data_IF_314465820106
#
_entry.id   IF_314465820106
#
_cell.length_a   1.000
_cell.length_b   1.000
_cell.length_c   1.000
_cell.angle_alpha   90.00
_cell.angle_beta   90.00
_cell.angle_gamma   90.00
#
_symmetry.space_group_name_H-M   'P 1'
#
loop_
_entity.id
_entity.type
_entity.pdbx_description
1 polymer ?
#
# COMPACT_ATOMS: atom_id res chain seq x y z
N UNK A 1 -26.77 -42.48 1.65
CA UNK A 1 -25.14 -41.85 1.22
C UNK A 1 -25.17 -40.23 1.68
N UNK A 2 -23.90 -40.08 2.06
CA UNK A 2 -23.82 -38.66 2.85
C UNK A 2 -24.01 -37.51 1.62
N UNK A 3 -24.55 -36.83 2.05
CA UNK A 3 -24.35 -35.12 1.09
C UNK A 3 -23.99 -34.32 2.73
N UNK A 4 -22.56 -33.75 3.22
CA UNK A 4 -21.78 -32.92 4.11
C UNK A 4 -21.85 -31.77 2.97
N UNK A 5 -22.56 -30.72 2.98
CA UNK A 5 -22.21 -29.38 2.09
C UNK A 5 -20.78 -28.42 2.67
N UNK A 6 -20.29 -29.17 1.74
CA UNK A 6 -18.89 -28.12 2.32
C UNK A 6 -19.17 -26.99 1.89
N UNK A 7 -19.64 -25.68 3.05
CA UNK A 7 -19.52 -24.59 2.19
C UNK A 7 -17.95 -24.32 2.67
N UNK A 8 -17.22 -23.25 1.41
CA UNK A 8 -16.44 -22.96 1.20
C UNK A 8 -16.43 -21.68 2.06
N UNK A 9 -15.65 -21.62 2.44
CA UNK A 9 -15.61 -20.07 3.07
C UNK A 9 -14.64 -19.73 2.05
N UNK A 10 -15.44 -18.82 1.09
CA UNK A 10 -14.88 -17.93 0.62
C UNK A 10 -13.90 -17.10 1.07
N UNK A 11 -12.70 -17.48 1.20
CA UNK A 11 -11.26 -15.90 1.78
C UNK A 11 -11.80 -15.12 1.72
N UNK A 12 -12.48 -13.95 1.53
CA UNK A 12 -12.45 -12.38 1.35
C UNK A 12 -11.26 -12.02 2.04
N UNK A 13 -10.07 -12.59 0.91
CA UNK A 13 -9.26 -11.58 0.11
C UNK A 13 -9.83 -9.97 -0.19
N UNK A 14 -9.61 -9.24 0.91
CA UNK A 14 -9.99 -7.98 1.07
C UNK A 14 -8.78 -7.53 0.24
N UNK A 15 -9.43 -6.71 -1.01
CA UNK A 15 -8.83 -6.46 -2.38
C UNK A 15 -8.60 -5.03 -1.82
N UNK A 16 -7.33 -4.74 -0.90
CA UNK A 16 -7.31 -3.12 -0.21
C UNK A 16 -6.76 -2.98 -1.94
N UNK A 17 -7.99 -2.31 -3.08
CA UNK A 17 -7.65 -1.76 -3.81
C UNK A 17 -6.69 -0.59 -4.05
N UNK A 18 -5.66 -0.82 -3.93
CA UNK A 18 -4.41 0.31 -3.91
C UNK A 18 -4.52 0.66 -5.39
N UNK A 19 -4.95 1.62 -5.79
CA UNK A 19 -5.56 2.67 -7.01
C UNK A 19 -3.94 2.68 -7.38
N UNK A 20 -2.95 2.61 -7.96
CA UNK A 20 -1.59 3.07 -8.69
C UNK A 20 -1.75 2.84 -9.98
N UNK A 21 -1.69 4.08 -10.33
CA UNK A 21 -1.64 5.21 -11.60
C UNK A 21 -0.11 5.38 -12.33
N UNK A 22 0.03 4.72 -13.49
CA UNK A 22 1.39 4.75 -14.32
C UNK A 22 1.46 6.04 -14.76
N UNK A 23 2.40 6.80 -14.76
CA UNK A 23 1.81 8.48 -15.50
C UNK A 23 2.98 7.97 -16.62
N UNK A 24 2.35 8.79 -17.53
CA UNK A 24 3.42 8.62 -19.19
C UNK A 24 5.00 8.74 -19.17
N UNK A 25 5.25 9.11 -18.18
CA UNK A 25 6.89 9.19 -18.07
C UNK A 25 7.30 7.94 -17.25
N UNK A 26 6.39 7.04 -17.03
CA UNK A 26 6.73 5.93 -15.84
C UNK A 26 6.88 5.78 -14.42
N UNK A 27 6.55 6.65 -13.98
CA UNK A 27 6.73 7.38 -12.82
C UNK A 27 5.32 6.43 -11.81
N UNK A 28 5.30 5.48 -11.00
CA UNK A 28 3.83 5.09 -10.44
C UNK A 28 3.73 6.22 -9.38
N UNK A 29 2.38 6.14 -9.28
CA UNK A 29 1.83 7.43 -8.17
C UNK A 29 0.70 6.69 -7.56
N UNK A 30 0.83 6.09 -6.09
CA UNK A 30 -0.09 5.68 -5.10
C UNK A 30 -1.32 6.90 -4.85
N UNK A 31 -2.14 5.73 -3.77
CA UNK A 31 -3.10 7.28 -3.39
C UNK A 31 -2.33 7.33 -2.29
N UNK A 32 -2.52 8.89 -1.61
CA UNK A 32 -2.67 9.61 -0.45
C UNK A 32 -2.77 8.57 1.04
N UNK A 33 -2.79 7.44 1.44
CA UNK A 33 -3.10 6.41 2.06
C UNK A 33 -2.44 5.50 3.32
N UNK A 34 -2.81 5.18 4.16
CA UNK A 34 -1.65 4.65 5.51
C UNK A 34 -2.22 3.72 5.68
N UNK A 35 -1.36 2.08 5.56
CA UNK A 35 -2.25 0.92 6.03
C UNK A 35 -1.11 0.30 6.67
N UNK A 36 -1.86 -0.62 8.20
CA UNK A 36 -0.83 -1.45 8.85
C UNK A 36 -0.50 -2.33 7.88
N UNK A 37 0.76 -2.53 8.18
CA UNK A 37 1.44 -3.62 7.01
C UNK A 37 1.91 -4.48 8.34
N UNK A 38 2.25 -5.94 8.88
CA UNK A 38 3.22 -7.17 9.72
C UNK A 38 3.36 -6.05 10.61
N UNK A 39 2.72 -5.00 10.89
CA UNK A 39 2.78 -4.20 12.52
C UNK A 39 3.55 -2.89 12.13
N UNK A 40 4.21 -2.47 11.23
CA UNK A 40 4.24 -1.27 10.30
C UNK A 40 3.19 -0.34 10.08
N UNK A 41 3.44 0.91 10.02
CA UNK A 41 2.60 1.87 9.40
C UNK A 41 2.86 2.36 8.74
N UNK A 42 2.42 2.12 6.93
CA UNK A 42 3.59 2.23 5.43
C UNK A 42 2.13 3.28 5.12
N UNK A 43 2.89 4.36 4.51
CA UNK A 43 2.19 4.96 3.56
C UNK A 43 2.17 4.12 2.15
N UNK A 44 1.05 4.24 1.64
CA UNK A 44 0.78 3.27 0.39
C UNK A 44 1.70 3.60 -0.98
N UNK A 45 2.15 4.81 -1.03
CA UNK A 45 3.22 5.16 -1.61
C UNK A 45 5.22 4.07 -1.91
N UNK A 46 5.09 3.51 -0.68
CA UNK A 46 6.23 3.12 0.20
C UNK A 46 6.24 1.19 0.05
N UNK A 47 5.25 1.23 -0.75
CA UNK A 47 4.97 -0.62 -0.90
C UNK A 47 5.16 -0.49 -2.43
N UNK A 48 5.91 -1.92 -2.90
CA UNK A 48 5.54 -2.48 -4.33
C UNK A 48 4.04 -2.69 -4.53
N UNK A 49 3.93 -1.71 -5.74
CA UNK A 49 2.48 -2.30 -6.20
C UNK A 49 1.78 -3.31 -6.59
N UNK A 50 0.43 -3.51 -5.87
CA UNK A 50 -0.55 -4.70 -5.42
C UNK A 50 0.44 -5.75 -4.58
N UNK A 51 1.15 -5.37 -3.59
CA UNK A 51 2.00 -5.85 -2.49
C UNK A 51 1.77 -5.64 -1.42
N UNK A 52 1.69 -6.43 -0.30
CA UNK A 52 2.36 -5.54 1.18
C UNK A 52 3.91 -5.39 1.09
N UNK A 53 4.57 -5.95 0.07
CA UNK A 53 6.07 -5.57 0.44
C UNK A 53 6.70 -4.29 0.90
N UNK A 54 7.44 -3.90 1.52
CA UNK A 54 7.72 -2.43 1.76
C UNK A 54 9.03 -1.94 0.93
N UNK A 55 9.32 -0.81 0.65
CA UNK A 55 10.60 -0.42 0.18
C UNK A 55 10.75 0.86 0.60
N UNK A 56 12.30 1.07 0.36
CA UNK A 56 12.71 2.43 0.46
C UNK A 56 13.57 2.96 -1.06
N UNK A 57 13.24 4.13 -0.79
CA UNK A 57 13.52 4.67 -1.97
C UNK A 57 12.55 6.12 -2.61
N UNK A 58 12.61 6.22 -4.18
CA UNK A 58 11.54 7.10 -4.76
C UNK A 58 10.12 6.72 -4.46
N UNK A 59 9.25 7.69 -4.33
CA UNK A 59 8.03 7.58 -4.06
C UNK A 59 7.08 8.47 -4.80
N UNK A 60 5.58 8.60 -4.35
CA UNK A 60 5.13 9.41 -5.65
C UNK A 60 3.32 8.44 -5.03
N UNK A 61 2.90 10.03 -4.74
CA UNK A 61 1.11 9.89 -3.83
C UNK A 61 0.18 11.09 -4.71
N UNK A 62 -1.02 11.28 -4.80
CA UNK A 62 -1.77 12.25 -5.30
C UNK A 62 -2.06 13.02 -3.95
N UNK A 63 -1.85 13.86 -3.57
CA UNK A 63 -1.80 14.82 -2.60
C UNK A 63 -3.48 15.06 -2.64
N UNK A 64 -3.76 15.39 -3.98
CA UNK A 64 -5.21 15.47 -4.35
C UNK A 64 -5.47 14.82 -5.78
N UNK A 65 -6.29 14.57 -6.39
CA UNK A 65 -6.70 14.40 -7.84
C UNK A 65 -6.11 14.67 -8.99
N UNK A 66 -5.10 15.95 -9.14
CA UNK A 66 -4.12 16.69 -9.89
C UNK A 66 -2.72 16.94 -9.33
N UNK A 67 -2.61 16.95 -8.00
CA UNK A 67 -1.44 17.20 -7.44
C UNK A 67 -0.62 16.01 -6.88
N UNK A 68 0.66 15.98 -7.84
CA UNK A 68 0.89 14.42 -7.27
C UNK A 68 2.58 15.13 -6.42
N UNK A 69 2.52 14.65 -5.26
CA UNK A 69 4.17 14.77 -4.46
C UNK A 69 4.80 13.77 -4.76
N UNK A 70 6.07 13.91 -4.45
CA UNK A 70 7.21 13.21 -4.82
C UNK A 70 8.32 13.20 -4.00
N UNK A 71 9.09 11.89 -3.66
CA UNK A 71 9.93 12.33 -2.44
C UNK A 71 10.64 10.84 -1.95
N UNK A 72 10.87 10.66 -1.29
CA UNK A 72 11.57 8.85 -0.83
C UNK A 72 11.01 8.75 0.32
N UNK A 73 10.96 7.37 0.34
CA UNK A 73 10.36 6.45 1.27
C UNK A 73 11.28 6.49 2.48
N UNK A 74 11.12 7.20 4.18
CA UNK A 74 12.14 6.92 4.73
C UNK A 74 11.36 6.40 6.01
N UNK A 75 12.20 5.62 6.99
CA UNK A 75 11.76 5.31 8.38
C UNK A 75 11.55 5.78 9.35
N UNK A 76 10.49 6.06 9.81
CA UNK A 76 10.75 7.00 11.42
C UNK A 76 10.01 6.31 12.32
N UNK A 77 10.55 5.65 13.78
CA UNK A 77 10.88 4.90 14.45
C UNK A 77 10.16 5.75 15.85
N UNK A 78 8.95 4.96 15.99
CA UNK A 78 7.73 5.33 16.97
C UNK A 78 8.26 4.60 18.33
N UNK A 79 7.57 4.26 19.58
CA UNK A 79 7.63 3.97 20.56
C UNK A 79 7.14 2.66 20.73
N UNK A 80 6.72 2.04 19.58
CA UNK A 80 5.33 0.99 19.56
C UNK A 80 5.48 0.11 18.25
N UNK A 81 6.19 1.43 17.06
CA UNK A 81 5.70 0.93 15.59
C UNK A 81 6.75 1.49 14.73
N UNK A 82 6.80 0.67 13.51
CA UNK A 82 8.05 2.13 12.59
C UNK A 82 7.12 2.56 11.27
N UNK A 83 7.25 3.74 11.55
CA UNK A 83 6.41 4.07 10.31
C UNK A 83 7.15 4.41 8.90
N UNK A 84 6.80 3.90 7.88
CA UNK A 84 7.33 4.09 6.47
C UNK A 84 6.60 5.18 5.91
N UNK A 85 7.05 6.29 5.88
CA UNK A 85 6.40 7.84 4.71
C UNK A 85 7.18 8.36 3.58
N UNK A 86 6.52 9.09 2.58
CA UNK A 86 7.04 9.31 1.56
C UNK A 86 7.51 10.82 2.07
N UNK A 87 8.55 11.09 1.88
CA UNK A 87 8.81 12.46 2.59
C UNK A 87 9.68 13.19 1.48
#
# INVERSE_FOLDING_TARGET
>A
MRFIPVAAALFALTDFSSAWTKDGNGVWTANNEHYWIRGDYVHEACTVMNTENTHVGPCAYFVDTKIIFRGHCAVALHSNYKQIECR
#
